data_IF_082946031020
#
_entry.id   IF_082946031020
#
_cell.length_a   1.000
_cell.length_b   1.000
_cell.length_c   1.000
_cell.angle_alpha   90.00
_cell.angle_beta   90.00
_cell.angle_gamma   90.00
#
_symmetry.space_group_name_H-M   'P 1'
#
loop_
_entity.id
_entity.type
_entity.pdbx_description
1 polymer ?
#
# COMPACT_ATOMS: atom_id res chain seq x y z
N UNK A 1 -24.65 15.82 -5.22
CA UNK A 1 -24.33 15.40 -3.98
C UNK A 1 -25.34 16.36 -2.98
N UNK A 2 -26.15 15.92 -1.88
CA UNK A 2 -26.92 15.77 -1.16
C UNK A 2 -26.45 16.83 0.35
N UNK A 3 -26.78 17.15 1.08
CA UNK A 3 -26.78 17.88 2.07
C UNK A 3 -27.11 16.57 3.14
N UNK A 4 -26.18 16.69 4.60
CA UNK A 4 -26.15 15.93 5.47
C UNK A 4 -27.36 16.53 6.27
N UNK A 5 -27.85 15.44 6.83
CA UNK A 5 -29.03 15.51 7.72
C UNK A 5 -29.20 14.85 9.32
N UNK A 6 -29.82 15.25 10.10
CA UNK A 6 -30.62 14.24 11.11
C UNK A 6 -30.45 12.81 10.59
N UNK A 7 -30.96 12.15 9.82
CA UNK A 7 -31.32 10.59 9.23
C UNK A 7 -29.58 10.24 9.38
N UNK A 8 -28.50 10.70 8.43
CA UNK A 8 -27.71 10.73 8.18
C UNK A 8 -26.68 10.35 9.64
N UNK A 9 -26.99 11.51 10.68
CA UNK A 9 -26.24 11.04 11.86
C UNK A 9 -26.72 9.98 12.28
N UNK A 10 -27.97 9.48 12.41
CA UNK A 10 -28.90 8.26 12.59
C UNK A 10 -27.60 6.88 12.45
N UNK A 11 -28.06 6.69 10.64
CA UNK A 11 -27.02 5.96 9.86
C UNK A 11 -25.75 5.87 10.49
N UNK A 12 -24.77 6.91 10.46
CA UNK A 12 -23.39 6.83 11.17
C UNK A 12 -23.07 6.26 12.43
N UNK A 13 -24.19 6.51 13.31
CA UNK A 13 -23.92 6.05 14.64
C UNK A 13 -24.54 4.51 14.95
N UNK A 14 -25.09 3.45 14.07
CA UNK A 14 -25.34 2.58 13.72
C UNK A 14 -24.15 1.68 14.03
N UNK A 15 -22.92 2.53 13.33
CA UNK A 15 -21.86 1.31 12.96
C UNK A 15 -20.66 1.97 13.46
N UNK A 16 -20.84 3.29 13.31
CA UNK A 16 -19.11 4.29 13.67
C UNK A 16 -19.09 4.05 15.30
N UNK A 17 -18.25 3.55 16.38
CA UNK A 17 -18.01 3.37 17.34
C UNK A 17 -15.85 3.81 17.61
N UNK A 18 -16.20 5.00 18.35
CA UNK A 18 -14.70 5.40 18.21
C UNK A 18 -13.78 4.54 19.50
N UNK A 19 -14.72 3.71 20.15
CA UNK A 19 -14.13 3.15 21.10
C UNK A 19 -13.10 1.55 20.51
N UNK A 20 -14.14 1.48 19.60
CA UNK A 20 -13.70 0.14 18.72
C UNK A 20 -12.24 0.34 17.88
N UNK A 21 -12.80 1.69 17.08
CA UNK A 21 -11.44 2.25 16.36
C UNK A 21 -10.07 2.29 17.21
N UNK A 22 -10.18 2.54 18.78
CA UNK A 22 -9.20 2.72 20.02
C UNK A 22 -8.25 1.33 19.67
N UNK A 23 -8.48 0.63 19.50
CA UNK A 23 -8.14 -1.03 19.61
C UNK A 23 -7.11 -1.22 17.73
N UNK A 24 -7.17 -0.20 17.12
CA UNK A 24 -5.71 -0.02 16.23
C UNK A 24 -4.80 -0.18 17.21
N UNK A 25 -4.90 0.62 18.20
CA UNK A 25 -3.35 0.61 18.73
C UNK A 25 -2.76 -0.54 19.77
N UNK A 26 -3.42 -1.43 19.43
CA UNK A 26 -2.96 -3.42 19.92
C UNK A 26 -2.95 -3.96 18.81
N UNK A 27 -2.84 -3.56 17.10
CA UNK A 27 -2.63 -3.94 16.41
C UNK A 27 -0.98 -3.69 16.12
N UNK A 28 -0.22 -5.04 15.48
CA UNK A 28 1.39 -4.87 15.19
C UNK A 28 1.35 -3.37 13.67
N UNK A 29 2.34 -3.13 13.89
CA UNK A 29 2.44 -2.21 12.86
C UNK A 29 2.41 -2.51 11.61
N UNK A 30 2.85 -3.59 11.33
CA UNK A 30 2.46 -4.55 9.84
C UNK A 30 0.75 -4.80 10.08
N UNK A 31 0.02 -4.76 10.30
CA UNK A 31 -0.97 -4.98 10.63
C UNK A 31 -1.81 -4.01 10.37
N UNK A 32 -1.25 -2.75 10.83
CA UNK A 32 -1.85 -0.67 11.00
C UNK A 32 -1.12 -1.00 9.33
N UNK A 33 -0.40 -1.24 8.10
CA UNK A 33 0.20 -1.12 7.27
C UNK A 33 -0.94 -1.70 6.26
N UNK A 34 -1.61 -3.17 6.55
CA UNK A 34 -2.30 -3.91 5.60
C UNK A 34 -3.73 -3.05 6.35
N UNK A 35 -3.73 -2.50 7.04
CA UNK A 35 -5.74 -2.15 6.92
C UNK A 35 -5.73 -0.86 6.17
N UNK A 36 -4.75 0.08 5.87
CA UNK A 36 -4.15 1.22 5.36
C UNK A 36 -4.24 0.71 3.88
N UNK A 37 -3.69 -0.35 3.71
CA UNK A 37 -3.22 -0.45 2.33
C UNK A 37 -4.59 -1.09 1.48
N UNK A 38 -5.69 -2.31 2.62
CA UNK A 38 -6.51 -2.38 2.38
C UNK A 38 -7.76 -1.20 1.79
N UNK A 39 -7.48 -0.30 2.64
CA UNK A 39 -8.82 1.33 2.55
C UNK A 39 -8.30 2.07 0.80
N UNK A 40 -6.81 1.84 0.06
CA UNK A 40 -6.57 2.17 -0.84
C UNK A 40 -7.32 2.00 -2.20
N UNK A 41 -8.35 1.00 -1.65
CA UNK A 41 -9.27 -0.04 -2.67
C UNK A 41 -10.50 0.84 -2.79
N UNK A 42 -10.37 1.49 -1.82
CA UNK A 42 -11.84 2.79 -2.04
C UNK A 42 -11.42 4.00 -3.05
N UNK A 43 -10.69 3.79 -3.23
CA UNK A 43 -10.38 5.57 -4.47
C UNK A 43 -10.13 5.17 -5.41
N UNK A 44 -9.17 3.65 -5.72
CA UNK A 44 -8.51 3.15 -7.25
C UNK A 44 -9.72 3.73 -8.13
N UNK A 45 -9.41 4.30 -8.93
CA UNK A 45 -10.54 4.72 -10.28
C UNK A 45 -10.65 3.30 -11.15
N UNK A 46 -9.88 2.45 -11.33
CA UNK A 46 -10.26 0.70 -11.53
C UNK A 46 -9.97 -0.14 -10.42
N UNK A 47 -10.66 -1.21 -10.97
CA UNK A 47 -11.02 -2.44 -10.18
C UNK A 47 -10.88 -3.68 -10.73
N UNK A 48 -10.05 -4.92 -10.59
CA UNK A 48 -10.57 -5.72 -11.29
C UNK A 48 -11.58 -6.74 -10.43
N UNK A 49 -11.99 -7.23 -11.13
CA UNK A 49 -13.44 -8.39 -10.64
C UNK A 49 -12.99 -8.81 -8.50
N UNK A 50 -11.68 -9.36 -8.35
CA UNK A 50 -11.13 -9.82 -6.73
C UNK A 50 -11.06 -8.34 -6.18
N UNK A 51 -10.77 -7.56 -6.58
CA UNK A 51 -10.68 -6.37 -6.06
C UNK A 51 -11.77 -5.70 -5.62
N UNK A 52 -12.73 -5.46 -6.75
CA UNK A 52 -14.17 -5.46 -6.10
C UNK A 52 -14.89 -6.58 -5.34
N UNK A 53 -15.11 -7.20 -5.28
CA UNK A 53 -15.14 -8.76 -4.28
C UNK A 53 -14.96 -7.74 -2.98
N UNK A 54 -13.61 -7.99 -2.60
CA UNK A 54 -12.56 -7.81 -1.44
C UNK A 54 -13.29 -6.87 -0.94
N UNK A 55 -13.33 -5.52 -1.98
CA UNK A 55 -14.23 -4.02 -1.76
C UNK A 55 -15.72 -4.30 -0.97
N UNK A 56 -16.15 -5.24 -1.48
CA UNK A 56 -17.91 -5.25 -0.99
C UNK A 56 -17.39 -6.14 0.73
N UNK A 57 -16.41 -6.76 0.39
CA UNK A 57 -16.38 -7.53 1.89
C UNK A 57 -15.97 -6.58 2.95
N UNK A 58 -15.42 -5.58 2.50
CA UNK A 58 -14.82 -4.58 3.69
C UNK A 58 -15.74 -3.41 4.14
N UNK A 59 -16.95 -3.14 3.09
CA UNK A 59 -17.97 -2.48 3.28
C UNK A 59 -18.72 -2.88 4.25
N UNK A 60 -19.18 -4.41 4.16
CA UNK A 60 -19.67 -5.26 4.60
C UNK A 60 -19.16 -5.00 6.20
N UNK A 61 -17.88 -5.29 6.43
CA UNK A 61 -17.35 -5.21 7.80
C UNK A 61 -17.66 -3.69 8.34
N UNK A 62 -17.13 -2.69 7.80
CA UNK A 62 -16.91 -1.92 8.12
C UNK A 62 -18.65 -1.19 8.76
N UNK A 63 -19.67 -1.40 7.76
CA UNK A 63 -20.84 -0.87 8.04
C UNK A 63 -21.37 -1.79 9.21
N UNK A 64 -21.49 -2.76 9.53
CA UNK A 64 -21.77 -3.99 10.50
C UNK A 64 -20.99 -3.40 11.80
N UNK A 65 -20.37 -2.50 12.01
CA UNK A 65 -19.78 -1.93 13.15
C UNK A 65 -18.18 -2.57 13.54
N UNK A 66 -17.68 -3.43 12.53
CA UNK A 66 -16.23 -4.18 12.71
C UNK A 66 -15.22 -2.99 11.75
N UNK A 67 -14.38 -2.25 12.44
CA UNK A 67 -13.32 -1.69 10.78
C UNK A 67 -12.12 -2.04 10.69
N UNK A 68 -12.13 -3.32 11.63
CA UNK A 68 -10.77 -3.92 10.83
C UNK A 68 -11.18 -5.42 9.55
N UNK A 69 -10.38 -4.77 8.48
CA UNK A 69 -10.52 -5.54 7.38
C UNK A 69 -9.97 -6.86 7.30
N UNK A 70 -8.31 -6.86 7.44
CA UNK A 70 -7.26 -7.47 8.12
C UNK A 70 -7.45 -8.29 8.72
N UNK A 71 -7.89 -9.79 9.05
CA UNK A 71 -7.77 -10.67 9.62
C UNK A 71 -6.54 -11.27 9.50
N UNK A 72 -6.06 -12.03 11.40
CA UNK A 72 -4.68 -12.32 11.11
C UNK A 72 -4.50 -13.19 10.80
N UNK A 73 -5.58 -14.07 10.00
CA UNK A 73 -5.10 -15.28 9.49
C UNK A 73 -4.72 -15.14 7.80
N UNK A 74 -4.85 -14.10 7.26
CA UNK A 74 -4.89 -13.76 6.16
C UNK A 74 -3.25 -12.86 5.83
N UNK A 75 -2.89 -12.48 6.84
CA UNK A 75 -1.04 -11.90 7.15
C UNK A 75 -0.46 -12.92 6.79
N UNK A 76 -0.58 -14.00 7.22
CA UNK A 76 0.12 -15.58 7.13
C UNK A 76 0.11 -15.69 4.76
N UNK A 77 -0.37 -14.98 4.19
CA UNK A 77 -0.82 -15.15 2.54
C UNK A 77 0.25 -13.88 2.48
N UNK A 78 0.66 -12.77 3.34
CA UNK A 78 1.40 -12.11 2.52
C UNK A 78 3.16 -11.83 3.35
N UNK A 79 3.11 -12.65 3.32
CA UNK A 79 4.50 -13.00 3.46
C UNK A 79 4.73 -15.36 3.72
N UNK A 80 4.23 -15.85 2.56
CA UNK A 80 3.92 -17.48 3.21
C UNK A 80 4.86 -18.05 3.16
N UNK A 81 5.19 -18.41 3.85
CA UNK A 81 6.46 -19.54 3.88
C UNK A 81 6.66 -20.40 2.80
N UNK A 82 5.34 -21.14 2.59
CA UNK A 82 4.90 -21.85 1.39
C UNK A 82 5.57 -21.67 -0.36
N UNK A 83 5.38 -19.68 -0.20
CA UNK A 83 5.44 -19.21 -1.75
C UNK A 83 6.36 -18.64 -1.87
N UNK A 84 6.62 -17.97 -2.59
CA UNK A 84 7.41 -16.37 -3.28
C UNK A 84 6.91 -15.58 -2.73
N UNK A 85 7.27 -14.70 -1.87
CA UNK A 85 6.67 -12.80 -1.85
C UNK A 85 6.82 -12.06 -2.99
N UNK A 86 5.99 -11.44 -3.33
CA UNK A 86 6.31 -10.09 -4.36
C UNK A 86 6.05 -8.96 -3.28
N UNK A 87 6.91 -8.32 -3.45
CA UNK A 87 7.11 -7.18 -2.82
C UNK A 87 6.29 -6.43 -4.10
N UNK A 88 6.20 -4.34 -3.89
CA UNK A 88 5.64 -3.49 -4.09
C UNK A 88 6.76 -2.99 -5.82
N UNK A 89 8.16 -3.39 -5.16
CA UNK A 89 8.85 -3.13 -6.90
C UNK A 89 9.64 -4.25 -7.57
N UNK A 90 8.87 -5.70 -7.22
CA UNK A 90 9.27 -6.66 -7.66
C UNK A 90 8.02 -7.06 -8.50
N UNK A 91 8.55 -8.29 -9.58
CA UNK A 91 7.81 -8.58 -10.08
C UNK A 91 8.41 -10.12 -10.42
N UNK A 92 7.09 -11.26 -9.55
CA UNK A 92 7.77 -12.41 -10.14
C UNK A 92 6.75 -12.36 -11.48
N UNK A 93 8.18 -13.10 -12.66
CA UNK A 93 7.43 -13.51 -13.78
C UNK A 93 6.60 -14.52 -13.74
N UNK A 94 5.31 -14.64 -14.49
CA UNK A 94 4.20 -15.43 -14.80
C UNK A 94 5.06 -16.03 -15.86
N UNK A 95 3.68 -17.45 -15.88
CA UNK A 95 3.74 -18.35 -17.04
C UNK A 95 3.08 -17.30 -18.41
N UNK A 96 2.35 -16.72 -17.62
CA UNK A 96 1.34 -16.20 -19.21
C UNK A 96 2.45 -15.13 -19.53
N UNK A 97 3.43 -14.08 -18.98
CA UNK A 97 4.27 -12.86 -19.06
C UNK A 97 5.06 -14.21 -20.06
N UNK A 98 6.25 -15.04 -19.60
CA UNK A 98 6.85 -16.36 -20.36
C UNK A 98 6.73 -16.65 -21.85
N UNK A 99 4.84 -16.61 -21.55
CA UNK A 99 4.52 -17.29 -23.07
C UNK A 99 4.25 -15.51 -24.27
N UNK A 100 3.84 -14.64 -23.54
CA UNK A 100 4.10 -13.48 -24.02
C UNK A 100 5.42 -13.09 -24.76
N UNK A 101 5.97 -13.18 -23.83
CA UNK A 101 7.58 -12.73 -24.17
C UNK A 101 8.10 -13.35 -25.43
N UNK A 102 8.13 -14.78 -25.33
CA UNK A 102 8.24 -16.18 -26.16
C UNK A 102 7.50 -16.04 -27.84
N UNK A 103 6.22 -15.25 -27.34
CA UNK A 103 5.27 -15.55 -28.87
C UNK A 103 5.86 -14.08 -29.12
N UNK A 104 6.19 -13.05 -28.76
CA UNK A 104 7.15 -11.85 -29.37
C UNK A 104 8.58 -12.12 -30.06
N UNK A 105 9.18 -12.98 -29.19
CA UNK A 105 10.47 -13.49 -29.62
C UNK A 105 10.26 -14.05 -31.19
N UNK A 106 9.32 -15.17 -30.74
CA UNK A 106 9.09 -16.00 -32.58
C UNK A 106 8.54 -14.96 -33.62
N UNK A 107 7.84 -13.74 -33.09
CA UNK A 107 7.33 -12.97 -34.26
C UNK A 107 8.85 -11.85 -35.12
N UNK A 108 9.41 -11.80 -33.95
CA UNK A 108 10.78 -10.62 -34.42
C UNK A 108 12.34 -11.56 -34.86
N UNK A 109 12.04 -13.10 -34.69
CA UNK A 109 13.04 -14.18 -35.17
C UNK A 109 13.57 -13.90 -34.02
N UNK A 110 14.16 -13.96 -32.91
CA UNK A 110 14.91 -13.66 -31.98
C UNK A 110 14.67 -15.51 -31.70
N UNK A 111 13.84 -16.17 -31.85
CA UNK A 111 13.28 -17.36 -31.27
C UNK A 111 13.23 -18.21 -33.00
N UNK A 112 14.03 -18.81 -33.45
CA UNK A 112 13.63 -19.59 -34.52
C UNK A 112 13.14 -20.85 -34.70
N UNK A 113 11.84 -21.24 -35.44
CA UNK A 113 11.84 -22.40 -35.51
C UNK A 113 12.28 -22.88 -36.80
N UNK A 114 12.31 -24.41 -36.30
CA UNK A 114 13.23 -24.75 -37.74
C UNK A 114 11.78 -26.25 -38.10
N UNK A 115 10.53 -25.91 -38.01
CA UNK A 115 9.79 -27.39 -38.28
C UNK A 115 9.71 -28.42 -37.27
N UNK A 116 8.89 -29.05 -36.88
CA UNK A 116 8.02 -30.06 -35.88
C UNK A 116 8.28 -29.43 -34.67
N UNK A 117 9.15 -30.07 -33.91
CA UNK A 117 9.65 -29.33 -32.13
C UNK A 117 10.52 -29.10 -32.05
N UNK A 118 11.39 -28.60 -33.36
CA UNK A 118 13.05 -27.50 -33.18
C UNK A 118 12.40 -26.22 -33.17
N UNK A 119 13.69 -25.72 -32.14
CA UNK A 119 13.84 -23.97 -31.97
C UNK A 119 14.92 -23.91 -31.62
N UNK A 120 15.40 -22.68 -31.72
CA UNK A 120 17.11 -22.32 -31.42
C UNK A 120 16.68 -20.84 -31.53
N UNK A 121 17.53 -19.64 -30.88
CA UNK A 121 17.70 -18.71 -30.75
C UNK A 121 18.54 -18.39 -31.71
N UNK A 122 18.21 -17.52 -32.24
CA UNK A 122 19.05 -16.49 -32.94
C UNK A 122 20.36 -16.18 -32.56
N UNK A 123 21.50 -16.52 -33.33
CA UNK A 123 22.55 -16.48 -32.12
C UNK A 123 23.69 -15.18 -32.66
N UNK A 124 23.25 -14.23 -32.95
CA UNK A 124 23.63 -13.29 -33.02
C UNK A 124 22.93 -12.55 -31.47
N UNK A 125 21.71 -12.97 -31.30
CA UNK A 125 21.09 -12.10 -30.09
C UNK A 125 21.06 -12.97 -28.81
N UNK A 126 22.16 -13.96 -28.64
CA UNK A 126 22.05 -15.12 -27.66
C UNK A 126 22.75 -14.38 -26.66
N UNK A 127 23.73 -13.64 -26.64
CA UNK A 127 24.13 -12.73 -25.27
C UNK A 127 23.48 -11.59 -24.83
N UNK A 128 22.61 -11.23 -25.96
CA UNK A 128 21.80 -9.93 -25.56
C UNK A 128 20.82 -10.12 -24.02
N UNK A 129 20.50 -9.22 -23.31
CA UNK A 129 19.66 -9.21 -22.40
C UNK A 129 18.74 -8.94 -23.28
N UNK A 130 17.04 -9.44 -22.25
CA UNK A 130 15.57 -9.00 -22.81
C UNK A 130 15.67 -8.03 -22.62
N UNK A 131 16.14 -7.10 -22.29
CA UNK A 131 16.16 -5.66 -22.27
C UNK A 131 16.71 -5.29 -23.50
N UNK A 132 17.77 -5.31 -24.04
CA UNK A 132 18.47 -5.08 -25.23
C UNK A 132 18.01 -5.42 -26.33
N UNK A 133 17.15 -7.10 -27.05
CA UNK A 133 16.67 -7.63 -27.41
C UNK A 133 14.97 -7.34 -27.33
N UNK A 134 14.46 -6.53 -26.66
CA UNK A 134 13.08 -6.78 -26.42
C UNK A 134 12.64 -5.16 -25.91
N UNK A 135 13.20 -3.86 -26.00
CA UNK A 135 13.17 -2.81 -25.45
C UNK A 135 11.82 -2.12 -24.82
N UNK A 136 11.02 -2.34 -25.90
CA UNK A 136 9.34 -1.94 -25.89
C UNK A 136 8.74 -2.78 -25.39
N UNK A 137 9.49 -3.97 -24.06
CA UNK A 137 8.85 -4.56 -23.36
C UNK A 137 9.20 -4.47 -21.93
N UNK A 138 10.28 -3.80 -22.02
CA UNK A 138 10.81 -3.39 -20.82
C UNK A 138 11.35 -1.83 -20.46
N UNK A 139 10.52 -1.07 -21.17
CA UNK A 139 10.68 0.37 -20.94
C UNK A 139 11.28 1.19 -19.32
N UNK A 140 10.19 0.33 -18.41
CA UNK A 140 10.84 0.66 -17.01
C UNK A 140 11.20 -0.29 -16.29
N UNK A 141 11.41 -1.35 -16.62
CA UNK A 141 12.07 -2.77 -15.75
C UNK A 141 12.90 -3.68 -16.39
N UNK A 142 13.67 -4.51 -15.07
CA UNK A 142 14.63 -5.10 -15.54
C UNK A 142 14.19 -6.38 -15.25
N UNK A 143 14.18 -7.01 -16.21
CA UNK A 143 14.07 -8.84 -16.40
C UNK A 143 15.38 -9.66 -15.70
N UNK A 144 15.09 -9.88 -14.65
CA UNK A 144 16.86 -10.34 -13.73
C UNK A 144 15.98 -12.25 -13.06
N UNK A 145 17.33 -13.08 -13.05
CA UNK A 145 17.07 -13.77 -12.28
C UNK A 145 18.37 -13.78 -10.86
N UNK A 146 17.83 -14.12 -9.42
CA UNK A 146 18.17 -13.55 -8.23
C UNK A 146 18.90 -15.54 -7.51
N UNK A 147 20.36 -15.23 -8.07
CA UNK A 147 20.77 -16.61 -7.25
C UNK A 147 20.74 -16.40 -5.54
N UNK A 148 19.54 -16.68 -5.06
CA UNK A 148 19.81 -17.16 -3.63
C UNK A 148 20.87 -17.63 -2.98
N UNK A 149 21.40 -18.31 -3.51
CA UNK A 149 22.77 -19.57 -3.31
C UNK A 149 24.43 -18.40 -3.44
N UNK A 150 24.08 -17.20 -3.90
CA UNK A 150 25.72 -17.02 -4.32
C UNK A 150 25.85 -16.00 -3.19
N UNK A 151 25.33 -15.42 -2.08
CA UNK A 151 25.77 -14.53 -0.89
C UNK A 151 24.64 -14.35 -0.10
N UNK A 152 25.18 -13.90 1.16
CA UNK A 152 23.99 -13.42 2.33
C UNK A 152 23.11 -12.29 1.49
N UNK A 153 22.13 -12.33 2.73
CA UNK A 153 20.65 -11.35 2.34
C UNK A 153 21.09 -9.96 2.33
N UNK A 154 22.78 -9.55 2.86
CA UNK A 154 23.14 -8.44 3.11
C UNK A 154 23.94 -8.00 1.28
N UNK A 155 24.60 -9.17 1.07
CA UNK A 155 25.20 -8.83 -0.58
C UNK A 155 24.69 -8.60 -1.81
N UNK A 156 23.22 -9.64 -1.26
CA UNK A 156 22.39 -9.19 -2.36
C UNK A 156 21.76 -8.08 -2.30
N UNK A 157 21.39 -7.53 -1.35
CA UNK A 157 20.43 -6.56 -1.28
C UNK A 157 21.58 -4.92 -1.89
N UNK A 158 23.00 -5.62 -1.19
CA UNK A 158 23.94 -3.88 -1.67
C UNK A 158 24.37 -4.20 -3.00
N UNK A 159 24.32 -5.31 -3.86
CA UNK A 159 24.43 -5.38 -5.42
C UNK A 159 23.41 -5.10 -6.29
N UNK A 160 22.33 -5.52 -5.70
CA UNK A 160 21.01 -4.47 -6.54
C UNK A 160 21.01 -3.10 -6.55
N UNK A 161 21.02 -2.79 -4.98
CA UNK A 161 21.13 -1.16 -4.80
C UNK A 161 22.64 -0.71 -5.36
N UNK A 162 23.69 -1.14 -5.74
CA UNK A 162 24.59 -0.68 -6.48
C UNK A 162 24.60 -0.45 -8.05
N UNK A 163 23.44 -1.47 -8.33
CA UNK A 163 23.29 -1.63 -9.83
C UNK A 163 21.71 -0.52 -10.15
N UNK A 164 21.31 -0.36 -9.55
CA UNK A 164 19.58 0.33 -9.51
C UNK A 164 20.42 2.28 -10.34
N UNK A 165 21.41 2.78 -9.59
CA UNK A 165 21.77 3.78 -10.21
C UNK A 165 22.01 3.56 -11.62
N UNK A 166 23.01 3.00 -11.83
CA UNK A 166 23.45 2.46 -13.35
C UNK A 166 21.73 1.91 -14.62
N UNK A 167 21.22 0.81 -13.68
CA UNK A 167 20.33 0.85 -14.77
C UNK A 167 19.28 2.22 -14.96
N UNK A 168 18.97 3.28 -14.33
CA UNK A 168 18.25 4.01 -14.14
C UNK A 168 19.00 5.14 -15.38
N UNK A 169 20.18 5.38 -15.00
CA UNK A 169 21.09 6.13 -15.89
C UNK A 169 20.97 5.30 -17.32
N UNK A 170 21.40 4.57 -17.78
CA UNK A 170 20.67 3.73 -18.78
C UNK A 170 19.82 3.71 -19.87
N UNK A 171 18.49 3.48 -18.98
CA UNK A 171 17.00 3.75 -19.07
C UNK A 171 16.23 5.33 -19.48
N UNK A 172 17.24 5.91 -18.95
CA UNK A 172 17.05 7.36 -19.13
C UNK A 172 16.25 8.20 -17.95
N UNK A 173 15.91 6.67 -17.04
CA UNK A 173 14.75 7.10 -15.70
C UNK A 173 15.19 7.95 -14.96
N UNK A 174 14.18 9.08 -14.47
CA UNK A 174 14.69 9.93 -13.71
C UNK A 174 14.23 9.22 -12.17
N UNK A 175 14.76 9.08 -10.85
CA UNK A 175 14.47 8.85 -9.72
C UNK A 175 13.02 8.89 -9.30
N UNK A 176 11.95 8.52 -9.22
CA UNK A 176 10.67 9.06 -8.54
C UNK A 176 11.07 10.01 -7.08
N UNK A 177 10.83 10.86 -7.41
CA UNK A 177 11.30 12.10 -5.87
C UNK A 177 10.43 11.77 -4.58
N UNK A 178 11.16 11.44 -3.75
CA UNK A 178 10.93 10.90 -2.35
C UNK A 178 9.77 12.25 -2.23
N UNK A 179 8.40 12.39 -2.14
CA UNK A 179 7.57 13.46 -1.99
C UNK A 179 7.98 13.54 -0.69
N UNK A 180 8.00 14.95 -0.50
CA UNK A 180 8.36 15.62 1.27
C UNK A 180 7.86 14.98 1.93
N UNK A 181 6.97 14.54 2.30
CA UNK A 181 6.24 13.73 3.42
C UNK A 181 7.05 12.32 3.77
N UNK A 182 7.56 12.39 4.96
CA UNK A 182 9.01 11.51 5.09
C UNK A 182 7.87 10.79 6.08
N UNK A 183 7.45 9.56 6.02
CA UNK A 183 6.84 8.76 6.65
C UNK A 183 8.33 8.24 7.59
N UNK A 184 7.10 8.00 8.87
CA UNK A 184 8.18 7.93 10.41
C UNK A 184 7.01 8.01 11.98
N UNK A 185 7.28 7.47 12.79
CA UNK A 185 7.15 7.56 13.88
C UNK A 185 5.95 8.58 14.19
N UNK A 186 6.08 10.34 14.15
CA UNK A 186 5.26 10.98 14.21
C UNK A 186 4.08 10.93 13.40
N UNK A 187 4.43 10.52 11.83
CA UNK A 187 3.15 10.22 11.02
C UNK A 187 2.26 8.76 11.70
N UNK A 188 2.85 7.50 12.46
CA UNK A 188 2.29 6.52 13.15
C UNK A 188 1.31 7.18 14.11
N UNK A 189 1.75 8.28 15.10
CA UNK A 189 1.16 9.20 15.99
C UNK A 189 -0.08 9.71 15.44
N UNK A 190 -0.05 10.42 14.32
CA UNK A 190 -0.94 11.43 13.53
C UNK A 190 -2.10 10.15 13.30
N UNK A 191 -1.75 9.00 12.16
CA UNK A 191 -2.68 7.93 12.51
C UNK A 191 -3.86 8.11 12.97
N UNK A 192 -3.33 7.80 14.45
CA UNK A 192 -4.15 7.10 15.63
C UNK A 192 -4.86 8.17 15.98
N UNK A 193 -3.97 8.97 16.91
CA UNK A 193 -4.06 10.10 17.65
C UNK A 193 -5.34 11.55 17.04
N UNK A 194 -5.31 11.66 15.81
CA UNK A 194 -5.99 12.59 14.74
C UNK A 194 -7.62 11.67 14.00
N UNK A 195 -7.39 10.78 14.73
CA UNK A 195 -8.49 9.69 14.49
C UNK A 195 -8.69 9.42 12.75
N UNK A 196 -7.74 9.18 11.84
CA UNK A 196 -7.53 9.27 10.52
C UNK A 196 -8.30 7.91 9.82
N UNK A 197 -8.21 6.83 10.83
CA UNK A 197 -9.35 5.60 10.06
C UNK A 197 -10.35 5.60 10.34
N UNK A 198 -11.18 5.90 11.10
CA UNK A 198 -12.40 6.35 11.44
C UNK A 198 -12.90 7.74 10.33
N UNK A 199 -12.29 8.90 10.29
CA UNK A 199 -12.28 9.66 9.30
C UNK A 199 -11.99 9.41 8.32
N UNK A 200 -11.33 8.35 7.26
CA UNK A 200 -11.38 7.93 6.24
C UNK A 200 -12.58 7.12 5.99
N UNK A 201 -13.16 5.63 6.53
CA UNK A 201 -14.43 5.37 6.96
C UNK A 201 -15.31 6.37 6.66
N UNK A 202 -15.69 7.30 7.27
CA UNK A 202 -17.07 8.24 7.18
C UNK A 202 -16.55 8.84 5.71
N UNK A 203 -15.50 9.70 5.31
CA UNK A 203 -15.86 9.89 4.26
C UNK A 203 -15.43 8.84 2.82
N UNK A 204 -15.51 7.82 2.77
CA UNK A 204 -15.91 6.89 1.94
C UNK A 204 -17.72 6.88 1.89
N UNK A 205 -17.95 6.49 3.32
CA UNK A 205 -19.14 6.34 3.25
C UNK A 205 -19.92 7.65 2.86
N UNK A 206 -19.77 8.70 2.61
CA UNK A 206 -20.44 10.39 2.40
C UNK A 206 -19.87 10.09 1.22
N UNK A 207 -19.29 9.83 0.17
CA UNK A 207 -18.75 9.40 -1.12
C UNK A 207 -19.68 8.22 -1.92
N UNK A 208 -19.99 7.29 -1.15
CA UNK A 208 -21.07 6.05 -1.82
C UNK A 208 -22.49 7.15 -1.49
N UNK A 209 -23.14 7.14 -0.73
CA UNK A 209 -24.01 7.82 -0.40
C UNK A 209 -24.51 9.36 -1.26
N UNK A 210 -23.16 10.15 -1.75
CA UNK A 210 -23.33 11.13 -2.27
C UNK A 210 -23.25 12.24 -1.57
N UNK A 211 -23.30 12.12 -0.24
CA UNK A 211 -23.57 13.60 1.00
C UNK A 211 -22.36 14.18 0.79
N UNK A 212 -22.29 15.92 1.18
CA UNK A 212 -21.44 16.16 1.37
C UNK A 212 -21.27 16.47 3.46
N UNK A 213 -20.39 15.91 3.94
CA UNK A 213 -19.80 16.38 4.81
C UNK A 213 -19.04 17.06 5.53
N UNK A 214 -19.20 18.53 6.38
CA UNK A 214 -18.41 19.33 6.72
C UNK A 214 -17.32 19.12 7.68
N UNK A 215 -16.37 20.00 7.78
CA UNK A 215 -15.33 19.31 8.78
C UNK A 215 -15.36 19.54 10.61
N UNK A 216 -16.62 20.53 10.49
CA UNK A 216 -17.64 20.70 12.18
C UNK A 216 -18.33 19.52 12.45
N UNK A 217 -18.79 18.78 11.30
CA UNK A 217 -20.00 17.88 11.57
C UNK A 217 -18.39 16.48 11.89
N UNK A 218 -17.57 16.54 10.77
CA UNK A 218 -16.37 15.49 10.64
C UNK A 218 -15.98 15.25 12.85
N UNK A 219 -15.47 16.46 13.11
CA UNK A 219 -15.13 17.11 14.34
C UNK A 219 -16.21 16.64 15.24
N UNK A 220 -17.80 16.45 15.36
CA UNK A 220 -18.39 15.85 16.21
C UNK A 220 -19.04 14.68 16.28
N UNK A 221 -18.56 14.25 14.81
CA UNK A 221 -18.57 12.59 14.47
C UNK A 221 -17.35 11.88 15.48
N UNK A 222 -15.95 12.40 15.34
CA UNK A 222 -14.74 11.50 15.60
C UNK A 222 -14.94 12.17 17.54
N UNK A 223 -14.88 12.72 18.22
CA UNK A 223 -14.48 13.37 19.40
C UNK A 223 -16.23 13.79 20.28
N UNK A 224 -16.00 13.47 21.00
CA UNK A 224 -17.08 13.16 22.11
C UNK A 224 -16.83 14.65 23.43
N UNK A 225 -17.37 14.86 24.16
CA UNK A 225 -17.53 15.38 25.21
C UNK A 225 -16.47 14.64 26.58
N UNK A 226 -16.54 13.41 26.21
CA UNK A 226 -15.97 12.38 27.08
C UNK A 226 -14.28 12.23 26.95
N UNK A 227 -13.90 12.78 26.03
CA UNK A 227 -12.14 13.20 25.32
C UNK A 227 -11.48 14.46 25.92
N UNK A 228 -10.32 13.91 26.20
CA UNK A 228 -9.44 15.70 27.08
C UNK A 228 -9.62 16.29 25.86
N UNK A 229 -9.81 17.95 26.35
CA UNK A 229 -9.67 18.54 25.30
C UNK A 229 -8.91 19.22 24.74
N UNK A 230 -7.25 18.79 24.98
CA UNK A 230 -5.74 18.63 24.42
C UNK A 230 -5.76 17.50 23.27
N UNK A 231 -6.88 16.75 23.39
CA UNK A 231 -7.07 15.59 21.93
C UNK A 231 -8.59 15.87 21.26
N UNK A 232 -9.20 16.92 21.48
CA UNK A 232 -10.39 17.01 20.80
C UNK A 232 -9.86 17.80 19.50
N UNK A 233 -10.05 17.74 18.32
CA UNK A 233 -9.50 18.57 16.78
C UNK A 233 -11.05 18.77 16.24
N UNK A 234 -10.83 20.44 16.69
CA UNK A 234 -11.71 21.35 16.24
C UNK A 234 -12.18 21.63 14.53
N UNK A 235 -12.68 21.73 14.14
CA UNK A 235 -13.53 21.91 12.72
C UNK A 235 -12.25 22.46 11.79
N UNK A 236 -10.95 23.34 12.20
CA UNK A 236 -9.81 24.16 11.63
C UNK A 236 -8.79 23.49 11.46
N UNK A 237 -8.91 22.54 12.70
CA UNK A 237 -7.49 21.17 12.58
C UNK A 237 -8.30 19.99 11.26
N UNK A 238 -9.26 19.93 11.39
CA UNK A 238 -9.81 18.52 10.45
C UNK A 238 -9.75 19.14 8.65
N UNK A 239 -10.24 20.78 8.88
CA UNK A 239 -9.53 20.65 7.11
C UNK A 239 -8.70 21.30 7.11
N UNK A 240 -7.57 21.67 8.01
CA UNK A 240 -6.08 22.14 7.33
C UNK A 240 -5.23 20.92 7.86
N UNK A 241 -5.98 20.23 8.44
CA UNK A 241 -4.16 18.87 8.56
C UNK A 241 -5.11 17.56 8.63
N UNK A 242 -5.87 16.88 8.94
CA UNK A 242 -6.63 15.64 9.62
C UNK A 242 -7.16 15.11 8.08
N UNK A 243 -7.91 16.19 7.42
CA UNK A 243 -8.77 15.59 5.88
C UNK A 243 -7.88 15.24 5.41
N UNK A 244 -7.14 15.92 4.64
CA UNK A 244 -5.72 15.96 4.10
C UNK A 244 -5.05 14.60 3.76
N UNK A 245 -4.50 14.41 5.14
CA UNK A 245 -3.27 13.62 6.01
C UNK A 245 -4.70 12.03 5.38
N UNK A 246 -6.08 11.85 5.64
CA UNK A 246 -7.25 11.19 5.88
C UNK A 246 -7.06 10.21 4.12
N UNK A 247 -6.94 11.53 3.01
CA UNK A 247 -6.79 11.32 1.72
C UNK A 247 -5.57 10.93 1.55
N UNK A 248 -4.70 11.21 1.86
CA UNK A 248 -3.04 11.15 1.96
C UNK A 248 -3.06 9.75 2.22
N UNK A 249 -3.39 8.75 3.57
CA UNK A 249 -3.51 7.86 3.53
C UNK A 249 -3.38 6.67 3.16
N UNK A 250 -4.91 6.99 1.96
CA UNK A 250 -5.34 5.97 1.27
C UNK A 250 -4.94 6.07 0.06
N UNK A 251 -3.65 7.18 0.11
CA UNK A 251 -2.81 7.08 -1.48
C UNK A 251 -1.39 5.85 -1.95
N UNK A 252 -1.33 5.57 -3.05
CA UNK A 252 -0.19 4.74 -3.10
C UNK A 252 1.36 5.21 -2.76
N UNK A 253 1.38 6.37 -2.28
CA UNK A 253 2.32 7.07 -2.20
C UNK A 253 2.67 6.74 -0.67
N UNK A 254 1.73 7.07 0.29
CA UNK A 254 1.28 6.89 1.67
C UNK A 254 1.88 5.26 1.87
N UNK A 255 1.00 4.39 1.84
CA UNK A 255 1.56 3.08 1.49
C UNK A 255 2.93 2.81 1.27
N UNK A 256 3.17 3.49 -0.04
CA UNK A 256 4.84 2.68 -0.34
C UNK A 256 6.20 2.97 0.56
N UNK A 257 5.76 4.32 1.07
CA UNK A 257 6.48 5.03 2.59
C UNK A 257 6.43 4.51 3.63
N UNK A 258 5.04 4.11 3.85
CA UNK A 258 4.83 2.94 5.00
C UNK A 258 5.78 2.09 4.81
N UNK A 259 5.58 1.05 3.75
CA UNK A 259 6.51 -0.15 3.53
C UNK A 259 7.64 0.47 3.63
N UNK A 260 8.53 1.31 3.36
CA UNK A 260 9.71 1.28 3.60
C UNK A 260 10.28 1.67 4.99
N UNK A 261 9.25 2.71 5.51
CA UNK A 261 9.88 2.69 6.76
C UNK A 261 9.79 0.96 7.58
N UNK A 262 8.56 0.29 7.23
CA UNK A 262 8.61 -1.02 8.07
C UNK A 262 9.72 -2.17 7.61
N UNK A 263 10.28 -2.01 6.59
CA UNK A 263 11.17 -2.71 6.41
C UNK A 263 12.75 -2.14 6.57
N UNK A 264 13.02 -0.83 6.57
CA UNK A 264 14.03 -0.41 7.41
C UNK A 264 13.96 -0.42 8.48
N UNK A 265 13.36 -0.53 8.76
CA UNK A 265 12.92 -0.67 10.88
C UNK A 265 12.51 -2.05 11.07
N UNK A 266 12.85 -3.25 10.37
CA UNK A 266 12.62 -4.43 10.78
C UNK A 266 11.98 -5.11 11.76
N UNK A 267 12.38 -4.55 13.18
CA UNK A 267 12.44 -4.94 14.60
C UNK A 267 10.78 -4.58 14.56
N UNK A 268 10.95 -3.51 14.30
CA UNK A 268 8.94 -2.66 14.47
C UNK A 268 7.59 -3.38 14.06
N UNK A 269 7.95 -4.36 12.75
CA UNK A 269 6.80 -4.61 12.17
C UNK A 269 6.01 -5.74 13.01
N UNK A 270 6.43 -6.19 14.49
CA UNK A 270 5.74 -6.95 15.20
C UNK A 270 5.33 -6.61 16.06
N UNK A 271 5.66 -4.73 16.38
CA UNK A 271 5.86 -3.97 17.37
C UNK A 271 4.43 -3.28 17.56
N UNK A 272 3.55 -3.87 18.67
CA UNK A 272 2.32 -2.87 18.93
C UNK A 272 2.18 -1.39 18.39
N UNK A 273 1.30 -1.20 17.86
CA UNK A 273 1.14 0.48 17.40
C UNK A 273 1.37 1.95 18.44
N UNK A 274 0.73 1.07 19.88
CA UNK A 274 1.11 2.01 21.29
C UNK A 274 2.40 1.79 21.59
N UNK A 275 2.99 0.61 21.35
CA UNK A 275 4.39 0.92 21.73
C UNK A 275 5.31 1.77 20.92
N UNK A 276 5.13 1.07 19.61
CA UNK A 276 5.93 2.45 18.61
C UNK A 276 5.54 3.68 18.58
N UNK A 277 4.44 4.34 18.97
CA UNK A 277 4.54 5.35 19.36
C UNK A 277 5.40 6.29 20.50
N UNK A 278 5.35 5.01 21.60
CA UNK A 278 6.44 5.71 22.61
C UNK A 278 7.55 5.99 22.37
N UNK A 279 7.99 5.21 21.49
CA UNK A 279 9.40 5.25 21.14
C UNK A 279 9.84 6.43 20.69
N UNK A 280 9.11 7.22 19.77
CA UNK A 280 9.14 8.73 19.60
C UNK A 280 8.99 9.78 20.40
N UNK A 281 8.55 9.59 21.67
CA UNK A 281 8.78 10.46 22.93
C UNK A 281 10.36 10.01 23.22
N UNK A 282 10.60 8.71 23.58
CA UNK A 282 12.07 8.66 23.93
C UNK A 282 13.26 9.31 23.11
N UNK A 283 13.07 9.51 21.80
CA UNK A 283 13.97 9.53 20.65
C UNK A 283 14.59 11.37 21.09
N UNK A 284 13.19 12.27 21.44
CA UNK A 284 13.48 13.52 21.82
C UNK A 284 14.25 13.98 23.38
N UNK A 285 14.67 12.54 24.24
CA UNK A 285 14.96 12.95 25.71
C UNK A 285 16.73 12.97 25.57
#
# INVERSE_FOLDING_TARGET
MKNWTTEHTKEIKKWLDIDTYRKFEDLTLLQLYHELWARTLFFKSYREDFEAKALMGYFEKIFSGNPFLIDEKQLGYMAPDNRLFQPPHFFLTTLERLAELSIISMQRGTFVWHGDDKYSINGELQEETLYESLPDQFQRTVMLEVDLSSGTDDEIAESLKAALPQWRKYMEIQENPLDSVRFGYGTIKKLINYRIIPMLDILVWTKIKQIRVSDDRLSRLLYTDDDDESQIRLHYHVKDTDRPLALKAASVDFIRQFYYFINKNSHLKNMRVSDTMKLSDSEKS
#
